data_IF_293415061789
#
_entry.id   IF_293415061789
#
_cell.length_a   1.000
_cell.length_b   1.000
_cell.length_c   1.000
_cell.angle_alpha   90.00
_cell.angle_beta   90.00
_cell.angle_gamma   90.00
#
_symmetry.space_group_name_H-M   'P 1'
#
loop_
_entity.id
_entity.type
_entity.pdbx_description
1 polymer ?
#
# COMPACT_ATOMS: atom_id res chain seq x y z
N UNK A 1 3.45 -48.25 -40.61
CA UNK A 1 2.45 -47.74 -41.06
C UNK A 1 1.56 -47.31 -40.16
N UNK A 2 1.74 -47.88 -38.96
CA UNK A 2 0.71 -47.69 -37.57
C UNK A 2 1.83 -46.39 -36.58
N UNK A 3 2.69 -46.15 -36.48
CA UNK A 3 3.33 -45.92 -35.52
C UNK A 3 3.23 -44.41 -36.10
N UNK A 4 3.38 -44.06 -37.20
CA UNK A 4 3.45 -42.61 -37.85
C UNK A 4 1.90 -41.93 -38.06
N UNK A 5 0.89 -42.69 -37.56
CA UNK A 5 -0.43 -42.13 -37.56
C UNK A 5 -0.68 -41.73 -36.14
N UNK A 6 -0.39 -42.55 -35.20
CA UNK A 6 -0.43 -42.02 -33.59
C UNK A 6 0.47 -41.11 -33.20
N UNK A 7 2.07 -41.05 -33.86
CA UNK A 7 2.89 -39.59 -34.06
C UNK A 7 1.84 -38.45 -34.29
N UNK A 8 1.19 -38.63 -35.51
CA UNK A 8 0.36 -37.12 -35.62
C UNK A 8 -0.24 -36.77 -34.85
N UNK A 9 -1.25 -37.44 -34.32
CA UNK A 9 -2.15 -37.61 -33.56
C UNK A 9 -2.06 -36.65 -32.08
N UNK A 10 -0.89 -37.26 -31.26
CA UNK A 10 -0.38 -36.79 -30.38
C UNK A 10 0.28 -35.07 -30.52
N UNK A 11 0.82 -34.87 -31.39
CA UNK A 11 1.48 -33.61 -32.52
C UNK A 11 0.25 -33.01 -32.47
N UNK A 12 -0.82 -33.36 -33.52
CA UNK A 12 -2.19 -32.04 -33.41
C UNK A 12 -2.42 -32.20 -31.86
N UNK A 13 -2.68 -32.92 -31.10
CA UNK A 13 -3.50 -32.58 -29.56
C UNK A 13 -2.46 -31.91 -28.69
N UNK A 14 -1.05 -31.34 -28.89
CA UNK A 14 -0.81 -31.34 -28.35
C UNK A 14 -0.31 -29.96 -28.69
N UNK A 15 -0.45 -29.39 -30.07
CA UNK A 15 -0.58 -27.80 -30.71
C UNK A 15 -1.74 -27.62 -30.40
N UNK A 16 -3.18 -27.94 -30.46
CA UNK A 16 -4.25 -27.69 -30.25
C UNK A 16 -4.34 -27.44 -28.85
N UNK A 17 -3.73 -28.07 -27.18
CA UNK A 17 -3.66 -27.82 -26.35
C UNK A 17 -2.67 -26.54 -25.88
N UNK A 18 -1.59 -26.28 -26.81
CA UNK A 18 -0.93 -25.15 -26.55
C UNK A 18 -1.73 -23.86 -27.20
N UNK A 19 -2.19 -23.76 -27.86
CA UNK A 19 -2.86 -22.66 -28.80
C UNK A 19 -4.15 -22.15 -28.14
N UNK A 20 -4.61 -23.63 -27.09
CA UNK A 20 -5.42 -22.83 -26.29
C UNK A 20 -5.54 -22.21 -24.88
N UNK A 21 -4.30 -22.65 -24.61
CA UNK A 21 -3.36 -22.01 -23.64
C UNK A 21 -2.75 -20.74 -23.80
N UNK A 22 -2.47 -20.64 -24.92
CA UNK A 22 -2.13 -19.10 -25.20
C UNK A 22 -2.80 -17.91 -26.14
N UNK A 23 -4.53 -18.50 -25.96
CA UNK A 23 -5.57 -18.13 -26.26
C UNK A 23 -6.18 -17.42 -24.68
N UNK A 24 -6.62 -18.23 -24.07
CA UNK A 24 -6.67 -17.88 -22.40
C UNK A 24 -5.76 -17.25 -22.30
N UNK A 25 -4.64 -17.37 -22.47
CA UNK A 25 -3.44 -16.09 -21.60
C UNK A 25 -3.71 -14.80 -22.35
N UNK A 26 -4.29 -14.62 -23.72
CA UNK A 26 -4.28 -13.08 -24.67
C UNK A 26 -5.40 -12.85 -24.66
N UNK A 27 -6.45 -13.59 -24.00
CA UNK A 27 -7.97 -13.33 -23.51
C UNK A 27 -7.68 -12.94 -22.25
N UNK A 28 -7.22 -13.64 -21.67
CA UNK A 28 -6.82 -12.93 -20.17
C UNK A 28 -6.10 -12.25 -19.54
N UNK A 29 -5.13 -11.55 -20.43
CA UNK A 29 -4.22 -10.32 -20.61
C UNK A 29 -5.08 -9.25 -21.60
N UNK A 30 -5.95 -9.59 -22.67
CA UNK A 30 -6.89 -8.71 -23.47
C UNK A 30 -7.63 -8.10 -22.13
N UNK A 31 -8.50 -8.73 -21.54
CA UNK A 31 -9.87 -8.26 -20.71
C UNK A 31 -9.13 -7.45 -19.60
N UNK A 32 -7.71 -7.48 -18.75
CA UNK A 32 -6.99 -6.99 -17.54
C UNK A 32 -6.33 -5.47 -18.23
N UNK A 33 -6.28 -5.86 -19.61
CA UNK A 33 -6.01 -4.40 -20.20
C UNK A 33 -7.08 -3.24 -20.49
N UNK A 34 -7.90 -4.00 -21.20
CA UNK A 34 -9.47 -3.16 -20.83
C UNK A 34 -9.66 -2.98 -19.58
N UNK A 35 -9.68 -3.77 -18.82
CA UNK A 35 -10.04 -2.95 -17.05
C UNK A 35 -9.11 -2.07 -16.86
N UNK A 36 -7.85 -2.39 -16.90
CA UNK A 36 -6.94 -1.30 -16.34
C UNK A 36 -6.83 0.05 -17.30
N UNK A 37 -6.49 -0.33 -18.63
CA UNK A 37 -5.89 0.75 -19.85
C UNK A 37 -6.87 2.03 -19.94
N UNK A 38 -8.25 1.22 -20.68
CA UNK A 38 -9.19 2.12 -20.59
C UNK A 38 -9.88 2.82 -19.43
N UNK A 39 -9.70 2.34 -18.29
CA UNK A 39 -9.95 2.96 -17.47
C UNK A 39 -8.74 3.75 -16.43
N UNK A 40 -7.52 3.69 -16.28
CA UNK A 40 -6.70 4.37 -15.96
C UNK A 40 -6.94 6.34 -16.10
N UNK A 41 -7.30 6.46 -17.20
CA UNK A 41 -7.68 8.02 -17.48
C UNK A 41 -8.95 8.64 -16.78
N UNK A 42 -9.96 7.61 -16.46
CA UNK A 42 -11.75 7.90 -16.14
C UNK A 42 -11.88 7.72 -14.42
N UNK A 43 -10.53 6.57 -13.94
CA UNK A 43 -10.87 6.32 -12.94
C UNK A 43 -10.84 7.03 -11.69
N UNK A 44 -11.87 7.49 -10.47
CA UNK A 44 -11.65 8.27 -9.39
C UNK A 44 -10.76 7.15 -8.38
N UNK A 45 -10.87 5.89 -8.61
CA UNK A 45 -10.05 5.35 -8.15
C UNK A 45 -8.50 5.95 -7.69
N UNK A 46 -8.03 5.35 -8.83
CA UNK A 46 -6.44 6.37 -9.02
C UNK A 46 -6.07 7.41 -8.46
N UNK A 47 -6.94 8.47 -8.59
CA UNK A 47 -6.94 9.65 -8.36
C UNK A 47 -7.36 9.59 -6.62
N UNK A 48 -8.02 9.00 -6.03
CA UNK A 48 -8.51 8.99 -4.89
C UNK A 48 -7.13 8.19 -4.41
N UNK A 49 -6.51 7.00 -4.52
CA UNK A 49 -5.19 6.52 -4.15
C UNK A 49 -4.01 7.56 -4.51
N UNK A 50 -4.31 8.50 -5.60
CA UNK A 50 -2.62 9.39 -6.01
C UNK A 50 -2.60 10.56 -4.32
N UNK A 51 -3.85 10.96 -4.31
CA UNK A 51 -4.32 11.92 -2.73
C UNK A 51 -3.81 11.24 -1.80
N UNK A 52 -4.18 9.98 -1.49
CA UNK A 52 -3.58 9.25 -0.25
C UNK A 52 -2.40 8.43 -0.39
N UNK A 53 -1.79 8.82 -1.36
CA UNK A 53 -0.21 8.55 -1.75
C UNK A 53 0.62 9.75 -1.02
N UNK A 54 0.11 11.15 -1.44
CA UNK A 54 0.52 12.04 -1.12
C UNK A 54 0.21 12.23 0.19
N UNK A 55 -0.63 12.35 1.42
CA UNK A 55 -0.93 12.22 2.16
C UNK A 55 -0.64 11.60 3.06
N UNK A 56 0.06 10.29 2.71
CA UNK A 56 1.50 9.28 2.95
C UNK A 56 2.66 9.50 3.35
N UNK A 57 2.93 10.90 2.32
CA UNK A 57 4.20 11.21 2.64
C UNK A 57 4.27 12.41 3.21
N UNK A 58 3.49 13.31 3.26
CA UNK A 58 3.61 14.18 4.36
C UNK A 58 3.18 14.32 5.28
N UNK A 59 2.54 13.24 5.48
CA UNK A 59 1.69 13.18 7.46
C UNK A 59 2.80 13.00 8.05
N UNK A 60 3.93 11.85 7.68
CA UNK A 60 5.10 11.14 8.40
C UNK A 60 6.07 12.45 8.55
N UNK A 61 5.98 13.33 7.69
CA UNK A 61 7.22 14.51 7.57
C UNK A 61 7.31 15.31 8.73
N UNK A 62 5.49 15.66 8.52
CA UNK A 62 4.89 16.47 9.22
C UNK A 62 5.18 15.77 11.24
N UNK A 63 5.08 14.96 11.09
CA UNK A 63 5.29 14.10 12.51
C UNK A 63 6.76 14.11 13.09
N UNK A 64 8.05 13.42 11.95
CA UNK A 64 8.98 13.64 12.18
C UNK A 64 9.92 15.12 12.99
N UNK A 65 9.32 16.36 12.03
CA UNK A 65 9.55 17.34 12.14
C UNK A 65 9.04 18.09 13.75
N UNK A 66 8.00 17.71 13.83
CA UNK A 66 6.91 17.90 15.26
C UNK A 66 7.85 17.40 16.31
N UNK A 67 8.19 15.84 16.34
CA UNK A 67 9.00 15.46 17.21
C UNK A 67 10.59 15.52 17.45
N UNK A 68 11.14 16.36 16.27
CA UNK A 68 12.70 16.81 15.77
C UNK A 68 12.62 17.94 17.07
N UNK A 69 11.66 18.19 16.74
CA UNK A 69 11.92 20.18 17.56
C UNK A 69 11.25 19.92 18.94
N UNK A 70 10.68 19.22 19.59
CA UNK A 70 10.12 18.50 20.85
C UNK A 70 11.26 17.68 21.67
N UNK A 71 12.21 16.56 20.76
CA UNK A 71 13.57 16.27 21.00
C UNK A 71 14.61 17.25 21.38
N UNK A 72 14.63 18.27 20.43
CA UNK A 72 15.66 19.24 20.98
C UNK A 72 15.18 19.81 22.15
N UNK A 73 13.79 20.26 22.79
CA UNK A 73 13.61 20.48 23.99
C UNK A 73 13.60 20.03 24.96
N UNK A 74 13.56 18.64 24.33
CA UNK A 74 14.14 17.30 26.03
C UNK A 74 15.36 17.22 26.19
N UNK A 75 16.13 17.85 25.56
CA UNK A 75 17.78 17.42 25.71
C UNK A 75 18.76 18.00 26.38
N UNK A 76 17.85 19.29 26.73
CA UNK A 76 18.12 20.53 27.26
C UNK A 76 17.31 19.80 29.20
N UNK A 77 16.17 18.94 29.58
CA UNK A 77 15.76 18.97 30.52
C UNK A 77 15.88 17.19 30.95
N UNK A 78 16.71 16.59 31.76
CA UNK A 78 17.37 15.05 31.66
C UNK A 78 15.58 14.27 32.43
N UNK A 79 15.16 14.48 31.48
CA UNK A 79 13.38 13.36 31.93
C UNK A 79 13.56 12.02 30.81
N UNK A 80 14.01 11.08 30.65
CA UNK A 80 13.12 10.31 29.92
C UNK A 80 12.57 9.71 28.68
N UNK A 81 13.90 9.31 28.15
CA UNK A 81 14.58 8.85 26.88
C UNK A 81 13.72 7.86 26.37
N UNK A 82 11.95 8.03 26.72
CA UNK A 82 11.76 6.16 25.99
C UNK A 82 10.24 6.50 25.31
N UNK A 83 9.73 7.25 24.64
CA UNK A 83 8.13 7.33 24.00
C UNK A 83 8.92 7.73 22.26
N UNK A 84 9.97 8.02 22.19
CA UNK A 84 9.48 8.65 20.61
C UNK A 84 10.06 7.78 19.44
N UNK A 85 9.93 6.55 19.31
CA UNK A 85 10.74 5.66 18.26
C UNK A 85 9.98 5.20 17.69
N UNK A 86 8.97 4.56 18.48
CA UNK A 86 7.83 3.81 17.11
C UNK A 86 6.74 4.66 15.90
N UNK A 87 6.96 5.56 15.74
CA UNK A 87 6.30 6.56 15.00
C UNK A 87 7.05 6.72 13.91
N UNK A 88 8.45 6.43 13.91
CA UNK A 88 9.24 6.92 13.06
C UNK A 88 9.45 5.40 11.90
N UNK A 89 9.16 4.12 12.18
CA UNK A 89 9.32 3.13 11.58
C UNK A 89 7.99 2.79 11.12
N UNK A 90 6.93 2.95 10.80
CA UNK A 90 5.42 3.30 10.84
C UNK A 90 5.27 4.42 9.87
N UNK A 91 6.00 5.44 10.08
CA UNK A 91 6.10 6.55 9.55
C UNK A 91 6.66 6.43 7.47
N UNK A 92 8.44 5.89 7.70
CA UNK A 92 9.28 5.53 7.00
C UNK A 92 8.33 4.56 6.23
N UNK A 93 7.68 3.11 6.16
CA UNK A 93 6.71 2.60 5.53
C UNK A 93 5.87 3.17 4.52
N UNK A 94 5.10 4.58 5.16
CA UNK A 94 4.24 4.95 4.61
C UNK A 94 5.24 5.73 3.59
N UNK A 95 6.18 6.05 3.53
CA UNK A 95 6.73 7.17 3.05
C UNK A 95 7.03 6.29 1.49
N UNK A 96 7.55 5.06 1.84
CA UNK A 96 7.98 4.05 0.88
C UNK A 96 6.73 3.77 0.46
N UNK A 97 5.72 3.40 0.88
CA UNK A 97 4.46 3.05 0.08
C UNK A 97 3.84 4.24 -1.09
N UNK A 98 3.90 5.27 -0.42
CA UNK A 98 3.53 6.42 -0.75
C UNK A 98 4.21 6.55 -2.38
N UNK A 99 5.45 6.74 -2.73
CA UNK A 99 6.75 7.35 -3.12
C UNK A 99 6.36 6.11 -4.37
N UNK A 100 6.36 4.39 -3.82
CA UNK A 100 6.11 3.59 -4.96
C UNK A 100 5.17 3.70 -5.90
N UNK A 101 3.76 4.41 -4.70
CA UNK A 101 2.57 4.14 -6.04
C UNK A 101 3.05 5.87 -7.14
N UNK A 102 3.06 6.78 -6.13
CA UNK A 102 3.43 8.06 -7.30
C UNK A 102 4.47 7.49 -8.70
N UNK A 103 5.43 6.41 -8.46
CA UNK A 103 6.41 6.07 -9.24
C UNK A 103 5.89 5.31 -10.26
N UNK A 104 5.25 4.66 -10.17
CA UNK A 104 3.58 3.61 -10.61
C UNK A 104 2.76 5.05 -11.33
N UNK A 105 2.08 5.84 -10.82
CA UNK A 105 1.49 6.47 -11.49
C UNK A 105 2.05 7.02 -12.71
N UNK A 106 3.03 8.05 -12.45
CA UNK A 106 3.74 9.03 -12.96
C UNK A 106 4.22 8.10 -14.64
N UNK A 107 4.42 6.94 -13.93
CA UNK A 107 5.09 6.23 -15.28
C UNK A 107 3.96 5.85 -15.95
N UNK A 108 3.09 5.12 -15.35
CA UNK A 108 1.58 5.38 -16.35
C UNK A 108 1.04 5.97 -16.98
N UNK A 109 0.82 7.25 -17.17
CA UNK A 109 0.61 8.72 -17.08
C UNK A 109 1.23 8.77 -18.37
N UNK A 110 2.96 9.06 -18.33
CA UNK A 110 3.60 9.47 -19.46
C UNK A 110 3.87 8.01 -20.30
N UNK A 111 2.92 6.85 -20.54
CA UNK A 111 3.17 5.66 -21.35
C UNK A 111 2.25 5.68 -22.69
N UNK A 112 2.50 6.07 -24.22
CA UNK A 112 1.59 5.91 -25.10
C UNK A 112 1.08 4.80 -25.39
N UNK A 113 -0.62 5.19 -25.94
CA UNK A 113 -1.50 4.18 -25.72
C UNK A 113 -1.27 2.69 -26.55
N UNK A 114 -0.19 2.44 -27.48
CA UNK A 114 0.72 1.32 -28.01
C UNK A 114 1.09 0.59 -27.38
N UNK A 115 2.01 1.14 -25.89
CA UNK A 115 2.76 0.17 -24.93
C UNK A 115 2.52 0.18 -23.50
N UNK A 116 0.94 0.21 -23.02
CA UNK A 116 0.31 0.37 -21.96
C UNK A 116 0.73 -0.85 -21.18
N UNK A 117 0.41 -2.12 -22.22
CA UNK A 117 1.61 -3.23 -22.08
C UNK A 117 2.59 -3.34 -20.82
N UNK A 118 3.33 -2.21 -21.52
CA UNK A 118 4.85 -2.46 -21.10
C UNK A 118 5.22 -1.83 -19.92
N UNK A 119 4.37 -0.26 -19.90
CA UNK A 119 4.78 0.63 -18.88
C UNK A 119 3.92 0.54 -17.40
N UNK A 120 2.79 -0.56 -17.65
CA UNK A 120 2.22 -0.98 -16.65
C UNK A 120 2.70 -1.71 -15.30
N UNK A 121 3.82 -1.45 -15.12
CA UNK A 121 4.17 -2.52 -13.94
C UNK A 121 3.08 -2.66 -12.80
N UNK A 122 2.14 -3.97 -13.11
CA UNK A 122 1.30 -4.42 -11.91
C UNK A 122 2.16 -4.70 -10.67
N UNK A 123 3.45 -5.42 -10.42
CA UNK A 123 4.31 -5.54 -9.42
C UNK A 123 4.35 -4.12 -8.40
N UNK A 124 4.72 -3.38 -8.76
CA UNK A 124 4.78 -2.04 -7.88
C UNK A 124 3.46 -1.11 -7.77
N UNK A 125 2.13 -1.70 -8.47
CA UNK A 125 0.70 -0.89 -7.40
C UNK A 125 0.79 -2.12 -6.62
N UNK A 126 1.09 -3.83 -6.67
CA UNK A 126 0.93 -5.24 -5.77
C UNK A 126 1.79 -4.42 -5.10
N UNK A 127 2.88 -4.14 -5.17
CA UNK A 127 4.16 -3.56 -3.93
C UNK A 127 3.34 -2.08 -3.17
N UNK A 128 2.77 -0.97 -3.17
CA UNK A 128 1.90 -0.12 -2.61
C UNK A 128 1.29 -0.75 -1.98
N UNK A 129 -0.03 -1.42 -2.63
CA UNK A 129 -1.09 -2.16 -1.61
C UNK A 129 -0.44 -2.95 -0.72
N UNK A 130 -0.09 -3.73 -0.88
CA UNK A 130 0.81 -4.80 0.32
C UNK A 130 1.22 -3.97 1.18
N UNK A 131 1.93 -3.26 1.22
CA UNK A 131 2.53 -2.02 1.54
C UNK A 131 2.19 -1.36 2.54
N UNK A 132 0.71 -0.78 2.45
CA UNK A 132 -0.55 -0.02 3.21
C UNK A 132 -1.36 -0.95 3.94
N UNK A 133 -1.63 -2.13 3.43
CA UNK A 133 -1.69 -3.60 4.45
C UNK A 133 -0.86 -3.90 5.63
N UNK A 134 0.38 -3.62 5.27
CA UNK A 134 1.04 -4.11 6.31
C UNK A 134 1.26 -3.30 7.24
N UNK A 135 1.31 -1.82 7.23
CA UNK A 135 1.13 -0.56 7.69
C UNK A 135 -0.48 -0.66 8.64
N UNK A 136 -1.98 -0.91 8.10
CA UNK A 136 -2.70 -0.82 8.80
C UNK A 136 -2.87 -2.30 10.07
N UNK A 137 -1.82 -3.59 9.63
CA UNK A 137 -1.65 -4.40 10.72
C UNK A 137 -0.56 -3.84 11.73
N UNK A 138 0.54 -3.40 11.51
CA UNK A 138 1.47 -3.15 12.29
C UNK A 138 0.54 -1.46 13.40
N UNK A 139 -0.02 -0.69 12.59
CA UNK A 139 -0.50 -0.03 13.01
C UNK A 139 -1.72 -0.14 13.98
N UNK A 140 -2.64 -1.08 13.75
CA UNK A 140 -3.66 -1.57 14.85
C UNK A 140 -2.94 -2.46 16.02
N UNK A 141 -1.86 -2.85 15.86
CA UNK A 141 -1.20 -3.20 16.96
C UNK A 141 -0.65 -2.53 17.75
N UNK A 142 0.45 -1.12 17.36
CA UNK A 142 0.31 -0.09 17.85
C UNK A 142 -0.26 0.59 18.67
N UNK A 143 -1.84 0.41 18.07
CA UNK A 143 -2.39 1.30 18.66
C UNK A 143 -3.07 0.31 20.12
N UNK A 144 -2.96 -0.84 19.66
CA UNK A 144 -3.25 -1.59 20.88
C UNK A 144 -2.41 -1.97 21.87
N UNK A 145 -1.18 -1.51 21.80
CA UNK A 145 -0.07 -1.26 22.60
C UNK A 145 -0.43 0.19 23.50
N UNK A 146 -0.64 0.68 22.13
CA UNK A 146 -0.79 2.37 23.40
C UNK A 146 -1.68 2.26 24.00
N UNK A 147 -3.09 1.48 23.41
CA UNK A 147 -4.13 1.36 24.74
C UNK A 147 -3.90 1.26 25.92
N UNK A 148 -3.27 -0.37 25.52
CA UNK A 148 -2.80 -1.07 27.43
C UNK A 148 -2.10 -0.26 27.88
N UNK A 149 -0.73 0.42 27.35
CA UNK A 149 0.13 1.41 28.12
C UNK A 149 -0.79 2.93 29.07
N UNK A 150 -1.33 3.42 28.52
CA UNK A 150 -2.77 4.47 28.91
C UNK A 150 -3.58 3.77 30.11
N UNK A 151 -4.53 2.30 29.49
CA UNK A 151 -5.14 2.20 30.47
C UNK A 151 -3.97 1.93 32.16
N UNK A 152 -2.89 1.02 32.13
CA UNK A 152 -1.87 1.12 32.90
C UNK A 152 -1.59 2.09 33.79
N UNK A 153 -1.36 3.11 32.82
CA UNK A 153 -1.08 4.83 33.77
C UNK A 153 -2.26 5.31 34.37
N UNK A 154 -3.70 4.86 33.57
CA UNK A 154 -4.50 6.01 34.69
C UNK A 154 -4.92 4.68 35.76
N UNK A 155 -4.83 3.47 35.54
CA UNK A 155 -5.25 2.85 36.85
C UNK A 155 -4.09 2.53 37.63
N UNK A 156 -2.92 2.93 37.62
CA UNK A 156 -1.82 2.91 38.79
C UNK A 156 -1.12 3.81 38.78
N UNK A 157 -0.81 5.20 38.41
CA UNK A 157 -0.22 6.68 38.14
C UNK A 157 -0.96 7.77 38.11
N UNK A 158 0.00 8.70 38.53
CA UNK A 158 -0.26 9.62 39.28
C UNK A 158 -0.69 11.01 38.41
N UNK A 159 -0.07 10.65 37.27
CA UNK A 159 -0.08 11.99 35.74
C UNK A 159 -1.00 11.04 34.75
N UNK A 160 -2.74 11.28 35.62
CA UNK A 160 -3.60 10.87 34.69
C UNK A 160 -3.81 11.88 33.81
N UNK A 161 -3.82 13.35 33.38
CA UNK A 161 -4.51 14.36 32.74
C UNK A 161 -3.25 14.27 31.61
N UNK A 162 -2.03 14.33 31.38
CA UNK A 162 -1.11 14.84 30.51
C UNK A 162 -0.75 13.36 29.73
N UNK A 163 -0.98 12.28 30.28
CA UNK A 163 -1.33 11.07 29.40
C UNK A 163 -2.11 10.56 28.93
N UNK A 164 -3.50 11.33 28.91
CA UNK A 164 -4.51 11.08 28.01
C UNK A 164 -4.45 12.07 27.06
N UNK A 165 -4.17 13.15 27.56
CA UNK A 165 -4.05 14.41 26.12
C UNK A 165 -3.07 13.68 24.90
N UNK A 166 -1.64 13.04 25.96
CA UNK A 166 -0.50 12.56 24.57
C UNK A 166 -1.61 11.48 23.97
N UNK A 167 -2.31 10.78 24.80
CA UNK A 167 -3.14 9.82 23.93
C UNK A 167 -3.51 9.78 22.47
N UNK A 168 -4.66 11.08 23.01
CA UNK A 168 -5.69 11.68 22.02
C UNK A 168 -5.05 11.98 21.10
N UNK A 169 -3.82 13.15 21.15
CA UNK A 169 -2.89 13.22 20.49
C UNK A 169 -2.49 12.50 19.03
N UNK A 170 -1.84 11.25 19.70
CA UNK A 170 -1.09 10.40 19.35
C UNK A 170 -1.57 9.30 18.35
N UNK A 171 -3.40 9.59 18.62
CA UNK A 171 -4.50 8.54 17.85
C UNK A 171 -5.12 9.50 16.85
N UNK A 172 -4.93 10.62 17.20
CA UNK A 172 -5.48 11.78 16.09
C UNK A 172 -4.14 11.40 15.13
N UNK A 173 -2.65 11.75 15.36
CA UNK A 173 -1.73 11.72 13.72
C UNK A 173 -1.60 9.96 13.61
N UNK A 174 -2.07 8.92 14.20
CA UNK A 174 -2.43 7.45 13.65
C UNK A 174 -3.61 7.42 13.03
N UNK A 175 -4.76 8.13 12.92
CA UNK A 175 -5.91 8.08 12.04
C UNK A 175 -5.31 8.95 10.58
N UNK A 176 -4.62 10.07 10.76
CA UNK A 176 -4.57 11.01 9.70
C UNK A 176 -3.27 9.72 9.03
N UNK A 177 -2.71 8.95 9.48
CA UNK A 177 -1.84 8.44 8.39
C UNK A 177 -2.55 6.63 7.90
N UNK A 178 -2.85 6.37 8.90
CA UNK A 178 -3.93 5.30 8.44
C UNK A 178 -5.41 5.53 7.50
N UNK A 179 -5.86 6.37 7.38
CA UNK A 179 -7.23 6.66 6.77
C UNK A 179 -6.84 6.71 5.36
N UNK A 180 -5.71 7.12 4.52
CA UNK A 180 -5.10 7.09 3.30
C UNK A 180 -4.90 5.56 2.98
N UNK A 181 -4.09 5.03 4.26
CA UNK A 181 -3.74 3.51 4.03
C UNK A 181 -4.78 2.70 3.51
N UNK A 182 -6.05 2.75 4.14
CA UNK A 182 -7.49 2.15 4.37
C UNK A 182 -7.99 2.65 2.49
N UNK A 183 -8.14 3.69 2.58
CA UNK A 183 -8.19 4.51 1.35
C UNK A 183 -7.85 3.77 -0.18
N UNK A 184 -6.00 3.21 0.21
CA UNK A 184 -5.26 3.08 -1.04
C UNK A 184 -5.58 1.42 -0.84
N UNK A 185 -6.23 0.65 -0.25
CA UNK A 185 -6.29 -1.09 0.01
C UNK A 185 -7.51 -1.07 -0.65
N UNK A 186 -8.31 -0.09 -0.20
CA UNK A 186 -9.96 -0.35 -0.89
C UNK A 186 -10.09 -0.29 -2.10
N UNK A 187 -9.17 1.00 -3.06
CA UNK A 187 -9.52 1.18 -4.14
C UNK A 187 -8.50 0.11 -4.64
N UNK A 188 -7.50 0.08 -4.35
CA UNK A 188 -6.14 -0.51 -5.08
C UNK A 188 -6.46 -2.51 -5.25
N UNK A 189 -7.57 -2.64 -3.94
CA UNK A 189 -7.68 -4.33 -3.94
C UNK A 189 -8.33 -5.07 -4.97
N UNK A 190 -9.16 -4.75 -6.13
CA UNK A 190 -9.67 -4.87 -7.33
C UNK A 190 -9.08 -5.13 -8.40
N UNK A 191 -7.64 -3.96 -8.13
CA UNK A 191 -6.76 -4.17 -9.07
C UNK A 191 -5.77 -5.24 -8.98
N UNK A 192 -5.43 -5.53 -7.95
CA UNK A 192 -4.59 -6.27 -7.47
C UNK A 192 -4.66 -7.45 -7.06
N UNK A 193 -5.53 -7.49 -5.81
CA UNK A 193 -6.14 -9.26 -5.58
C UNK A 193 -7.57 -9.37 -6.09
N UNK A 194 -8.01 -8.57 -6.32
CA UNK A 194 -9.80 -8.71 -6.91
C UNK A 194 -9.75 -9.22 -8.85
N UNK A 195 -10.95 -9.34 -9.13
CA UNK A 195 -11.72 -9.64 -10.73
C UNK A 195 -10.63 -8.66 -11.80
N UNK A 196 -10.25 -7.42 -11.31
CA UNK A 196 -9.40 -7.10 -12.22
C UNK A 196 -7.71 -7.01 -12.34
N UNK A 197 -7.22 -8.18 -11.50
CA UNK A 197 -5.93 -8.65 -11.09
C UNK A 197 -5.22 -9.56 -12.83
N UNK A 198 -4.16 -9.23 -13.18
CA UNK A 198 -3.77 -10.15 -13.83
C UNK A 198 -3.20 -11.38 -13.19
#
# INVERSE_FOLDING_TARGET
>A
MRIERDAGDIFGNLQDSVKDIFDDLSDGLGSVFECIGATFQANKDFDMMLWAAYVMLIAPVLSFLMNGVMNQKQKTNDTDKKGAGSIGFAGIISIISGSIYLAFYYKAKNCSIGSFGKCFEYDLLKWHVGLSMFLLVIGALIAVMLTLAVLGQVCCGDEKLTSICVFIFLMIQMAFTFAPAIVSVSAGWKYTFGKCAP
#
